data_IF_377876815289
#
_entry.id   IF_377876815289
#
_cell.length_a   1.000
_cell.length_b   1.000
_cell.length_c   1.000
_cell.angle_alpha   90.00
_cell.angle_beta   90.00
_cell.angle_gamma   90.00
#
_symmetry.space_group_name_H-M   'P 1'
#
loop_
_entity.id
_entity.type
_entity.pdbx_description
1 polymer ?
#
# COMPACT_ATOMS: atom_id res chain seq x y z
N UNK A 1 3.16 -45.06 -17.72
CA UNK A 1 2.35 -43.90 -18.35
C UNK A 1 1.75 -43.44 -16.97
N UNK A 2 1.79 -44.01 -15.67
CA UNK A 2 1.04 -43.39 -14.63
C UNK A 2 2.15 -42.33 -14.06
N UNK A 3 3.74 -43.07 -13.88
CA UNK A 3 4.22 -41.96 -13.12
C UNK A 3 4.87 -40.59 -14.13
N UNK A 4 4.77 -40.24 -14.87
CA UNK A 4 4.44 -39.40 -15.92
C UNK A 4 3.60 -38.43 -15.32
N UNK A 5 2.73 -38.79 -15.21
CA UNK A 5 1.28 -38.14 -14.71
C UNK A 5 1.45 -37.36 -13.42
N UNK A 6 1.24 -38.30 -12.56
CA UNK A 6 2.17 -37.70 -11.18
C UNK A 6 3.19 -36.42 -11.16
N UNK A 7 3.96 -37.00 -12.00
CA UNK A 7 5.50 -36.02 -12.13
C UNK A 7 4.71 -34.57 -12.42
N UNK A 8 3.70 -34.71 -13.32
CA UNK A 8 3.12 -33.37 -13.73
C UNK A 8 2.40 -32.68 -13.18
N UNK A 9 1.45 -33.70 -12.47
CA UNK A 9 0.23 -32.51 -11.14
C UNK A 9 1.40 -32.22 -10.07
N UNK A 10 2.51 -33.18 -9.71
CA UNK A 10 3.08 -32.45 -8.60
C UNK A 10 4.05 -30.92 -8.80
N UNK A 11 4.73 -31.04 -10.30
CA UNK A 11 5.01 -29.39 -10.54
C UNK A 11 4.02 -28.74 -10.70
N UNK A 12 2.82 -28.70 -10.89
CA UNK A 12 1.61 -27.85 -11.79
C UNK A 12 1.03 -27.43 -9.78
N UNK A 13 1.06 -28.06 -9.09
CA UNK A 13 0.54 -28.04 -7.26
C UNK A 13 1.71 -27.24 -7.03
N UNK A 14 2.99 -27.52 -7.40
CA UNK A 14 4.28 -26.63 -6.83
C UNK A 14 4.20 -25.05 -7.26
N UNK A 15 3.60 -24.84 -8.60
CA UNK A 15 3.55 -23.80 -9.24
C UNK A 15 2.72 -23.00 -8.67
N UNK A 16 1.76 -23.50 -8.71
CA UNK A 16 0.52 -23.07 -8.18
C UNK A 16 0.45 -22.49 -6.56
N UNK A 17 0.92 -23.13 -5.87
CA UNK A 17 1.28 -23.21 -4.70
C UNK A 17 2.16 -21.45 -4.52
N UNK A 18 3.34 -21.93 -5.32
CA UNK A 18 4.19 -20.67 -4.99
C UNK A 18 3.74 -19.21 -5.54
N UNK A 19 2.59 -19.72 -6.87
CA UNK A 19 2.29 -18.16 -7.50
C UNK A 19 0.94 -17.92 -6.52
N UNK A 20 0.27 -18.54 -5.69
CA UNK A 20 -0.63 -18.28 -5.01
C UNK A 20 0.37 -17.47 -3.60
N UNK A 21 1.34 -18.04 -3.05
CA UNK A 21 2.25 -17.22 -1.96
C UNK A 21 2.34 -15.92 -2.30
N UNK A 22 2.93 -15.91 -3.43
CA UNK A 22 3.30 -14.57 -4.29
C UNK A 22 2.10 -13.59 -4.09
N UNK A 23 0.94 -13.70 -4.65
CA UNK A 23 -0.25 -13.33 -4.97
C UNK A 23 -0.61 -12.67 -3.47
N UNK A 24 -0.94 -13.79 -2.29
CA UNK A 24 -1.42 -13.46 -1.02
C UNK A 24 -0.38 -12.19 -0.32
N UNK A 25 0.83 -11.47 -0.78
CA UNK A 25 1.26 -10.26 -0.42
C UNK A 25 0.44 -8.76 -0.70
N UNK A 26 -0.81 -9.23 -1.52
CA UNK A 26 -1.66 -7.85 -1.45
C UNK A 26 -1.71 -7.35 -0.22
N UNK A 27 -1.21 -6.46 0.42
CA UNK A 27 -1.46 -6.15 2.23
C UNK A 27 -2.41 -5.89 2.18
N UNK A 28 -3.52 -5.93 3.08
CA UNK A 28 -5.18 -5.29 3.53
C UNK A 28 -4.69 -4.28 3.67
N UNK A 29 -5.78 -3.19 3.04
CA UNK A 29 -5.54 -1.86 3.00
C UNK A 29 -6.02 -1.09 5.22
N UNK A 30 -5.10 -0.49 5.41
CA UNK A 30 -5.55 0.66 5.74
C UNK A 30 -5.76 1.86 4.72
N UNK A 31 -7.20 1.72 4.69
CA UNK A 31 -7.79 3.25 3.93
C UNK A 31 -8.74 4.09 4.56
N UNK A 32 -8.02 5.44 4.11
CA UNK A 32 -9.02 6.64 4.94
C UNK A 32 -9.28 7.49 4.00
N UNK A 33 -10.89 7.85 3.69
CA UNK A 33 -11.48 8.94 3.20
C UNK A 33 -11.46 10.36 3.37
N UNK A 34 -10.86 11.59 2.69
CA UNK A 34 -10.95 12.67 3.01
C UNK A 34 -11.70 13.47 2.16
N UNK A 35 -11.92 14.80 2.05
CA UNK A 35 -12.32 15.37 1.57
C UNK A 35 -11.47 15.83 0.32
N UNK A 36 -12.44 16.39 -0.66
CA UNK A 36 -11.70 16.77 -2.30
C UNK A 36 -10.93 18.21 -1.84
N UNK A 37 -9.61 18.18 -2.54
CA UNK A 37 -8.67 19.21 -2.77
C UNK A 37 -8.62 19.34 -3.87
N UNK A 38 -8.36 21.05 -4.27
CA UNK A 38 -7.37 21.49 -5.88
C UNK A 38 -6.06 21.11 -6.20
N UNK A 39 -6.46 21.35 -7.30
CA UNK A 39 -5.43 20.85 -8.40
C UNK A 39 -3.54 21.12 -7.59
N UNK A 40 -3.59 22.26 -6.88
CA UNK A 40 -2.45 23.06 -6.62
C UNK A 40 -2.34 22.50 -5.10
N UNK A 41 -3.24 22.23 -4.69
CA UNK A 41 -2.93 21.51 -3.18
C UNK A 41 -2.54 19.43 -3.51
N UNK A 42 -3.26 19.12 -4.83
CA UNK A 42 -2.67 17.60 -4.88
C UNK A 42 -1.51 17.41 -5.17
N UNK A 43 -1.09 18.63 -6.41
CA UNK A 43 0.40 18.66 -7.13
C UNK A 43 1.25 18.82 -5.53
N UNK A 44 0.79 19.51 -4.65
CA UNK A 44 2.19 20.05 -3.35
C UNK A 44 2.34 18.41 -2.86
N UNK A 45 1.41 17.79 -2.66
CA UNK A 45 1.52 16.60 -1.51
C UNK A 45 2.14 15.60 -2.71
N UNK A 46 1.81 15.19 -3.68
CA UNK A 46 2.90 14.70 -4.81
C UNK A 46 4.10 15.04 -4.74
N UNK A 47 4.24 16.34 -5.19
CA UNK A 47 6.07 16.90 -4.83
C UNK A 47 6.42 16.18 -3.20
N UNK A 48 6.14 16.89 -1.96
CA UNK A 48 6.57 15.90 -0.95
C UNK A 48 6.56 14.05 -0.89
N UNK A 49 5.49 13.62 -1.86
CA UNK A 49 5.71 11.98 -1.14
C UNK A 49 6.81 11.82 -2.83
N UNK A 50 7.38 12.87 -3.72
CA UNK A 50 8.50 12.31 -4.85
C UNK A 50 9.75 13.02 -3.86
N UNK A 51 9.49 13.81 -2.95
CA UNK A 51 11.03 14.53 -2.10
C UNK A 51 11.24 13.49 -1.04
N UNK A 52 10.08 12.66 -0.49
CA UNK A 52 10.39 11.59 0.19
C UNK A 52 11.17 10.48 0.08
N UNK A 53 10.78 9.63 -1.59
CA UNK A 53 11.59 8.75 -1.95
C UNK A 53 13.18 9.61 -2.41
N UNK A 54 13.03 10.45 -2.86
CA UNK A 54 14.60 11.43 -3.64
C UNK A 54 15.71 11.67 -2.26
N UNK A 55 14.91 11.92 -1.51
CA UNK A 55 15.77 12.00 0.00
C UNK A 55 16.24 10.62 0.39
N UNK A 56 16.05 9.47 0.27
CA UNK A 56 16.18 8.10 0.31
C UNK A 56 17.40 7.42 -0.91
N UNK A 57 17.95 7.67 -1.39
CA UNK A 57 18.69 6.74 -2.54
C UNK A 57 19.20 5.47 -1.89
N UNK A 58 18.76 4.56 -3.09
CA UNK A 58 19.08 2.80 -2.78
C UNK A 58 18.20 2.36 -1.48
N UNK A 59 17.42 3.34 -0.88
CA UNK A 59 16.57 2.23 0.27
C UNK A 59 15.20 1.44 0.06
N UNK A 60 15.33 0.96 -1.62
CA UNK A 60 13.89 0.57 -2.17
C UNK A 60 13.26 1.21 -2.39
N UNK A 61 12.81 2.46 -1.67
CA UNK A 61 11.83 3.52 -2.45
C UNK A 61 11.86 3.85 -3.52
N UNK A 62 10.44 3.61 -4.02
CA UNK A 62 10.04 3.95 -5.82
C UNK A 62 8.72 5.23 -5.56
N UNK A 63 8.81 5.98 -6.49
CA UNK A 63 7.59 6.80 -6.11
C UNK A 63 7.36 6.45 -7.88
N UNK A 64 5.65 6.23 -8.06
CA UNK A 64 5.05 5.75 -9.05
C UNK A 64 4.05 6.60 -9.47
N UNK A 65 3.70 7.83 -10.44
CA UNK A 65 2.94 8.25 -10.99
C UNK A 65 1.91 7.68 -11.49
N UNK A 66 0.53 6.90 -11.15
CA UNK A 66 -0.56 5.84 -11.96
C UNK A 66 -1.06 6.81 -13.21
N UNK A 67 -1.60 7.96 -12.43
CA UNK A 67 -2.17 9.17 -13.46
C UNK A 67 -2.36 10.13 -12.99
N UNK A 68 -1.52 10.83 -14.01
CA UNK A 68 -0.73 12.85 -13.59
C UNK A 68 -2.20 13.20 -12.59
N UNK A 69 -1.83 13.91 -11.97
CA UNK A 69 -2.71 14.97 -11.14
C UNK A 69 -3.92 14.31 -10.23
N UNK A 70 -3.74 12.63 -10.66
CA UNK A 70 -5.35 11.39 -10.50
C UNK A 70 -4.87 10.95 -9.46
N UNK A 71 -3.58 10.20 -9.40
CA UNK A 71 -3.03 8.80 -8.30
C UNK A 71 -1.09 8.62 -8.69
N UNK A 72 -1.43 8.91 -7.09
CA UNK A 72 0.54 8.24 -6.80
C UNK A 72 0.35 7.53 -6.22
N UNK A 73 1.53 6.83 -5.90
CA UNK A 73 1.99 5.75 -5.11
C UNK A 73 3.81 5.53 -4.69
N UNK A 74 3.96 5.11 -3.41
CA UNK A 74 5.05 4.92 -2.88
C UNK A 74 5.38 3.22 -3.35
N UNK A 75 5.85 2.83 -3.52
CA UNK A 75 6.54 1.75 -3.56
C UNK A 75 7.42 1.01 -2.72
N UNK A 76 8.20 0.05 -1.53
CA UNK A 76 9.09 -0.70 -1.37
C UNK A 76 9.53 -1.34 -2.17
N UNK A 77 10.60 -1.68 -2.49
CA UNK A 77 11.03 -3.23 -3.82
C UNK A 77 10.02 -3.77 -4.56
N UNK A 78 9.18 -2.74 -5.05
CA UNK A 78 8.32 -3.35 -6.08
C UNK A 78 6.58 -3.39 -5.33
N UNK A 79 6.94 -3.47 -4.22
CA UNK A 79 5.39 -3.91 -3.53
C UNK A 79 4.78 -2.51 -2.69
N UNK A 80 3.54 -1.80 -3.34
CA UNK A 80 2.65 -0.67 -2.99
C UNK A 80 2.50 -1.00 -1.39
N UNK A 81 2.81 0.53 -0.89
CA UNK A 81 3.20 0.56 0.24
C UNK A 81 1.79 2.27 0.91
N UNK A 82 2.31 2.98 0.47
CA UNK A 82 0.79 3.84 0.62
C UNK A 82 0.67 4.24 -1.15
N UNK A 83 -0.59 5.20 -1.01
CA UNK A 83 -1.22 5.74 -2.55
C UNK A 83 -2.11 6.40 -2.13
N UNK A 84 -2.26 7.76 -3.00
CA UNK A 84 -2.99 8.94 -2.98
C UNK A 84 -3.77 8.70 -3.86
N UNK A 85 -5.09 8.69 -4.25
CA UNK A 85 -5.94 8.84 -4.90
C UNK A 85 -7.06 9.84 -4.76
N UNK A 86 -7.15 10.28 -6.09
CA UNK A 86 -8.23 11.45 -6.00
C UNK A 86 -9.38 10.60 -6.30
N UNK A 87 -10.76 11.06 -6.30
CA UNK A 87 -12.19 10.98 -6.41
C UNK A 87 -12.82 12.05 -6.80
N UNK A 88 -13.78 11.76 -7.89
CA UNK A 88 -14.55 12.83 -7.46
C UNK A 88 -15.24 13.65 -6.57
N UNK A 89 -15.42 13.52 -5.82
CA UNK A 89 -15.99 13.84 -4.41
C UNK A 89 -14.88 13.86 -3.11
N UNK A 90 -14.36 13.01 -2.84
CA UNK A 90 -13.19 12.43 -2.23
C UNK A 90 -11.85 12.21 -2.25
N UNK A 91 -11.01 12.26 -1.54
CA UNK A 91 -9.58 11.79 -1.42
C UNK A 91 -9.47 10.47 -1.07
N UNK A 92 -8.85 9.03 -1.61
CA UNK A 92 -8.67 7.96 -0.67
C UNK A 92 -6.82 7.95 -0.52
N UNK A 93 -6.70 8.06 0.61
CA UNK A 93 -5.20 7.44 1.29
C UNK A 93 -5.31 5.79 1.39
N UNK A 94 -5.03 5.46 1.15
CA UNK A 94 -4.41 3.94 1.02
C UNK A 94 -2.68 3.74 2.03
N UNK A 95 -2.78 2.88 2.71
CA UNK A 95 -1.69 2.07 2.88
C UNK A 95 -1.62 0.87 3.35
N UNK A 96 -0.52 0.52 3.31
CA UNK A 96 -0.22 -1.07 3.33
C UNK A 96 -0.16 -1.00 4.87
N UNK A 97 -0.99 -2.60 5.32
CA UNK A 97 -1.16 -3.26 6.74
C UNK A 97 0.63 -3.40 7.19
N UNK A 98 1.18 -4.16 6.11
CA UNK A 98 2.35 -4.45 6.60
C UNK A 98 3.24 -3.49 6.40
N UNK A 99 2.95 -1.71 6.71
CA UNK A 99 4.19 -1.05 6.34
C UNK A 99 4.93 -0.58 6.97
N UNK A 100 4.54 -0.80 8.64
CA UNK A 100 4.92 -0.26 9.90
C UNK A 100 6.11 -1.10 9.48
N UNK A 101 6.25 -3.11 8.92
CA UNK A 101 7.61 -3.20 9.07
C UNK A 101 8.37 -3.25 8.16
N UNK A 102 7.34 -3.12 6.88
CA UNK A 102 8.06 -3.22 5.66
C UNK A 102 8.90 -2.14 4.83
N UNK A 103 8.30 -0.66 5.84
CA UNK A 103 8.48 0.75 5.04
C UNK A 103 8.17 1.72 6.40
N UNK A 104 9.28 1.57 7.49
CA UNK A 104 8.79 2.30 8.55
C UNK A 104 8.72 3.54 8.51
N UNK A 105 9.56 4.46 7.42
CA UNK A 105 9.69 5.67 7.40
C UNK A 105 8.23 6.26 6.70
N UNK A 106 6.98 5.61 5.85
CA UNK A 106 6.40 6.03 5.53
C UNK A 106 4.73 5.68 5.97
N UNK A 107 5.29 5.35 7.21
CA UNK A 107 4.34 5.68 8.57
C UNK A 107 4.01 6.86 8.98
N UNK A 108 5.46 7.41 8.45
CA UNK A 108 5.30 9.18 9.09
C UNK A 108 5.01 9.39 8.21
N UNK A 109 5.16 9.71 6.90
CA UNK A 109 4.90 10.46 5.74
C UNK A 109 3.26 10.14 5.82
N UNK A 110 2.67 9.61 5.87
CA UNK A 110 1.30 9.05 6.07
C UNK A 110 0.84 9.86 6.98
N UNK A 111 1.14 10.11 7.95
CA UNK A 111 0.68 10.94 9.11
C UNK A 111 0.79 12.53 8.80
N UNK A 112 2.37 12.80 7.37
CA UNK A 112 2.38 13.99 7.38
C UNK A 112 1.21 14.48 6.20
N UNK A 113 1.06 13.30 5.29
CA UNK A 113 -0.28 13.48 4.13
C UNK A 113 -1.77 13.87 5.10
N UNK A 114 -1.70 13.15 5.85
CA UNK A 114 -3.33 13.10 6.66
C UNK A 114 -3.47 14.44 7.47
N UNK A 115 -2.09 14.80 8.33
CA UNK A 115 -2.31 16.37 8.81
C UNK A 115 -2.67 17.15 7.68
N UNK A 116 -2.40 17.58 6.66
CA UNK A 116 -2.75 18.28 5.63
C UNK A 116 -3.54 18.47 5.10
N UNK A 117 -4.87 17.27 5.02
CA UNK A 117 -6.47 17.11 5.03
C UNK A 117 -7.40 16.77 5.80
N UNK A 118 -8.41 17.33 5.28
CA UNK A 118 -9.45 16.92 6.44
C UNK A 118 -10.67 15.47 5.86
N UNK A 119 -10.33 15.19 7.01
CA UNK A 119 -10.98 13.50 7.06
C UNK A 119 -12.68 14.05 7.14
N UNK A 120 -13.03 12.77 6.39
CA UNK A 120 -14.75 12.63 5.93
C UNK A 120 -14.94 12.32 7.74
N UNK A 121 -16.37 12.21 7.68
CA UNK A 121 -16.84 11.71 8.97
C UNK A 121 -16.89 10.20 9.00
N UNK A 122 -17.78 9.65 10.10
CA UNK A 122 -17.43 8.14 9.84
C UNK A 122 -18.40 7.80 8.95
N UNK A 123 -20.07 8.35 8.97
CA UNK A 123 -20.74 8.10 7.60
C UNK A 123 -20.35 8.29 5.83
N UNK A 124 -19.69 9.39 6.23
CA UNK A 124 -18.90 10.00 4.53
C UNK A 124 -18.56 8.88 4.37
N UNK A 125 -17.36 8.28 5.02
CA UNK A 125 -15.91 7.53 5.27
C UNK A 125 -17.40 5.93 4.72
N UNK A 126 -18.37 5.52 5.41
CA UNK A 126 -18.90 4.36 4.85
C UNK A 126 -19.25 4.52 3.43
N UNK A 127 -19.84 5.57 3.04
CA UNK A 127 -20.17 5.82 1.96
C UNK A 127 -19.27 6.08 1.04
N UNK A 128 -18.17 6.79 1.20
CA UNK A 128 -16.80 6.43 0.39
C UNK A 128 -16.48 5.20 0.18
N UNK A 129 -16.89 3.98 0.54
CA UNK A 129 -16.36 2.75 0.86
C UNK A 129 -15.69 1.90 1.16
N UNK A 130 -15.08 2.78 1.90
CA UNK A 130 -14.09 2.77 3.32
C UNK A 130 -14.23 1.33 3.97
N UNK A 131 -13.44 0.02 4.13
CA UNK A 131 -13.84 -0.66 4.88
C UNK A 131 -14.18 -0.28 6.43
N UNK A 132 -15.21 -0.25 6.88
CA UNK A 132 -15.80 0.00 8.47
C UNK A 132 -14.05 -0.78 9.44
N UNK A 133 -13.47 -0.49 10.46
CA UNK A 133 -12.32 -0.86 11.23
C UNK A 133 -12.61 -2.18 11.46
N UNK A 134 -11.95 -3.23 11.11
CA UNK A 134 -12.54 -4.72 11.38
C UNK A 134 -10.87 -4.60 12.52
N UNK A 135 -10.55 -4.10 13.65
CA UNK A 135 -9.70 -3.85 14.47
C UNK A 135 -9.17 -5.11 14.77
N UNK A 136 -9.54 -6.36 15.01
CA UNK A 136 -9.14 -7.52 15.64
C UNK A 136 -8.08 -8.69 14.46
N UNK A 137 -9.22 -8.34 13.55
CA UNK A 137 -8.86 -9.24 12.52
C UNK A 137 -7.39 -8.74 11.17
N UNK A 138 -7.11 -7.15 11.31
CA UNK A 138 -6.59 -6.66 10.68
C UNK A 138 -5.51 -6.02 11.24
N UNK A 139 -5.83 -6.64 13.04
CA UNK A 139 -4.41 -6.27 13.65
C UNK A 139 -3.52 -7.74 13.90
N UNK A 140 -4.62 -8.70 14.15
CA UNK A 140 -3.74 -10.02 13.78
C UNK A 140 -3.05 -10.49 12.47
N UNK A 141 -3.86 -9.83 11.94
CA UNK A 141 -2.95 -10.46 9.64
C UNK A 141 -1.77 -8.72 9.97
N UNK A 142 -1.30 -8.16 10.71
CA UNK A 142 -0.64 -7.04 11.03
C UNK A 142 0.48 -7.68 11.86
N UNK A 143 -0.10 -8.80 12.84
CA UNK A 143 1.40 -9.19 13.53
C UNK A 143 1.88 -10.60 12.66
N UNK A 144 1.06 -11.11 12.12
CA UNK A 144 0.97 -12.35 11.62
C UNK A 144 2.46 -11.63 9.89
N UNK A 145 2.21 -11.11 9.39
CA UNK A 145 2.97 -10.45 8.31
C UNK A 145 4.36 -10.17 9.27
N UNK A 146 5.27 -11.47 8.93
CA UNK A 146 6.71 -11.25 9.16
C UNK A 146 6.98 -10.95 7.27
N UNK A 147 8.26 -9.59 7.47
CA UNK A 147 8.43 -9.34 6.19
C UNK A 147 9.78 -9.56 6.24
N UNK A 148 10.16 -10.11 5.59
CA UNK A 148 11.81 -10.91 5.43
C UNK A 148 12.47 -9.62 5.30
N UNK A 149 13.96 -9.45 5.84
CA UNK A 149 14.56 -8.44 5.88
C UNK A 149 15.16 -8.17 4.55
N UNK A 150 15.35 -8.45 3.26
CA UNK A 150 15.34 -8.00 2.01
C UNK A 150 14.23 -7.59 1.21
N UNK A 151 13.43 -7.70 2.27
CA UNK A 151 11.68 -6.95 1.68
C UNK A 151 11.95 -5.71 2.06
N UNK A 152 12.19 -5.33 3.15
CA UNK A 152 12.52 -4.12 3.77
C UNK A 152 12.64 -3.00 3.14
N UNK A 153 12.13 -1.65 3.24
CA UNK A 153 13.17 -0.24 2.66
C UNK A 153 13.17 0.50 4.19
N UNK A 154 14.34 1.38 4.19
CA UNK A 154 14.84 1.99 4.72
C UNK A 154 15.94 1.27 5.72
N UNK A 155 16.62 0.26 5.67
CA UNK A 155 17.31 -0.10 5.91
C UNK A 155 18.52 -0.04 5.54
N UNK A 156 19.80 0.65 6.54
CA UNK A 156 21.20 0.77 5.56
C UNK A 156 21.86 -0.11 5.09
#
# INVERSE_FOLDING_TARGET
MAWCRWAATALLLTTVVAALLWWSERPVPEQLAFHSITDSRFSQLRRQAAQFVEARPRQGFQFVERQRDVAFQIRCNGVPVLLLERRPQHLLLWTSLDAKQRAPAVVRLQALLQWQLEPLDYLEQVLAGVPEPVLLDRVLQSLASDVPDGARCGVP
#
